data_IF_767105397083
#
_entry.id   IF_767105397083
#
_cell.length_a   1.000
_cell.length_b   1.000
_cell.length_c   1.000
_cell.angle_alpha   90.00
_cell.angle_beta   90.00
_cell.angle_gamma   90.00
#
_symmetry.space_group_name_H-M   'P 1'
#
loop_
_entity.id
_entity.type
_entity.pdbx_description
1 polymer ?
#
# COMPACT_ATOMS: atom_id res chain seq x y z
N UNK A 1 61.22 -4.05 15.23
CA UNK A 1 59.98 -4.72 14.37
C UNK A 1 59.96 -3.47 13.44
N UNK A 2 59.87 -4.01 12.13
CA UNK A 2 58.95 -3.31 11.19
C UNK A 2 57.32 -3.72 10.86
N UNK A 3 56.47 -2.52 11.01
CA UNK A 3 55.12 -3.53 10.61
C UNK A 3 54.69 -2.91 9.41
N UNK A 4 54.31 -4.15 8.34
CA UNK A 4 53.80 -3.61 6.92
C UNK A 4 52.64 -2.59 7.14
N UNK A 5 52.91 -2.06 6.47
CA UNK A 5 51.62 -0.83 5.85
C UNK A 5 50.57 -1.64 5.01
N UNK A 6 49.27 -1.44 5.54
CA UNK A 6 48.08 -1.73 4.86
C UNK A 6 48.02 -1.33 3.73
N UNK A 7 48.61 -2.54 2.59
CA UNK A 7 48.01 -2.92 1.20
C UNK A 7 46.44 -2.40 0.94
N UNK A 8 46.12 -1.47 0.45
CA UNK A 8 44.64 -1.31 0.14
C UNK A 8 44.14 -1.78 -1.03
N UNK A 9 43.38 -2.76 -0.77
CA UNK A 9 43.03 -3.67 -2.10
C UNK A 9 41.74 -2.84 -2.63
N UNK A 10 41.56 -2.03 -3.61
CA UNK A 10 40.40 -1.93 -3.97
C UNK A 10 39.06 -2.84 -4.03
N UNK A 11 38.28 -2.23 -3.35
CA UNK A 11 36.49 -3.52 -3.37
C UNK A 11 36.53 -3.97 -5.26
N UNK A 12 35.96 -5.01 -5.33
CA UNK A 12 35.69 -5.26 -6.65
C UNK A 12 34.56 -4.69 -7.01
N UNK A 13 34.31 -3.73 -8.34
CA UNK A 13 33.55 -2.93 -8.63
C UNK A 13 32.34 -3.80 -9.03
N UNK A 14 32.10 -5.07 -9.25
CA UNK A 14 31.76 -5.87 -9.58
C UNK A 14 30.24 -6.40 -8.54
N UNK A 15 30.89 -5.82 -6.72
CA UNK A 15 30.31 -5.98 -5.65
C UNK A 15 29.24 -4.90 -5.34
N UNK A 16 30.05 -4.42 -5.94
CA UNK A 16 29.22 -2.21 -5.83
C UNK A 16 28.29 -2.48 -6.83
N UNK A 17 27.66 -2.53 -7.98
CA UNK A 17 27.59 -2.83 -9.00
C UNK A 17 26.20 -3.51 -8.51
N UNK A 18 26.53 -4.83 -7.82
CA UNK A 18 25.50 -5.87 -7.56
C UNK A 18 24.95 -5.33 -6.44
N UNK A 19 25.49 -4.72 -5.37
CA UNK A 19 24.28 -3.87 -4.59
C UNK A 19 23.01 -2.63 -5.37
N UNK A 20 23.84 -1.80 -5.92
CA UNK A 20 23.01 -0.99 -6.21
C UNK A 20 21.69 -1.43 -7.25
N UNK A 21 22.03 -2.33 -7.98
CA UNK A 21 21.35 -3.28 -8.44
C UNK A 21 19.59 -3.98 -7.81
N UNK A 22 20.87 -4.26 -6.30
CA UNK A 22 19.78 -5.10 -5.75
C UNK A 22 18.98 -4.25 -5.24
N UNK A 23 19.43 -3.04 -4.39
CA UNK A 23 18.33 -2.02 -3.87
C UNK A 23 17.79 -1.32 -5.00
N UNK A 24 17.82 -1.38 -6.11
CA UNK A 24 17.24 -0.98 -7.31
C UNK A 24 15.88 -1.47 -7.54
N UNK A 25 16.33 -3.45 -7.41
CA UNK A 25 15.09 -4.52 -7.46
C UNK A 25 14.05 -4.13 -6.08
N UNK A 26 14.86 -3.84 -4.55
CA UNK A 26 13.67 -4.02 -3.74
C UNK A 26 12.52 -3.04 -4.15
N UNK A 27 13.46 -1.36 -4.31
CA UNK A 27 12.91 -0.48 -4.10
C UNK A 27 11.63 -0.68 -5.48
N UNK A 28 11.49 -1.27 -6.47
CA UNK A 28 10.56 -1.69 -7.50
C UNK A 28 9.57 -2.62 -6.62
N UNK A 29 10.47 -3.47 -6.18
CA UNK A 29 9.17 -4.53 -5.52
C UNK A 29 8.56 -3.85 -4.21
N UNK A 30 8.69 -2.81 -3.88
CA UNK A 30 7.97 -1.84 -2.82
C UNK A 30 7.48 -1.41 -3.53
N UNK A 31 7.66 -0.54 -4.42
CA UNK A 31 7.10 0.63 -4.85
C UNK A 31 5.16 -0.47 -5.30
N UNK A 32 5.79 -2.07 -6.20
CA UNK A 32 4.81 -2.40 -6.76
C UNK A 32 3.58 -2.73 -5.44
N UNK A 33 4.23 -3.47 -4.43
CA UNK A 33 3.56 -3.85 -3.44
C UNK A 33 2.38 -2.40 -2.79
N UNK A 34 3.12 -1.81 -2.49
CA UNK A 34 2.54 -0.25 -2.34
C UNK A 34 1.30 -0.03 -3.21
N UNK A 35 1.55 -0.28 -4.69
CA UNK A 35 0.74 -0.31 -5.27
C UNK A 35 -0.59 -1.25 -5.67
N UNK A 36 -0.31 -2.78 -5.25
CA UNK A 36 -0.74 -3.74 -5.06
C UNK A 36 -1.83 -3.54 -3.60
N UNK A 37 -1.43 -3.39 -2.75
CA UNK A 37 -2.01 -2.95 -1.54
C UNK A 37 -3.29 -1.95 -2.08
N UNK A 38 -2.85 -0.15 -2.54
CA UNK A 38 -3.91 0.50 -2.79
C UNK A 38 -4.72 0.03 -4.05
N UNK A 39 -4.80 -0.45 -4.32
CA UNK A 39 -5.63 -1.40 -5.85
C UNK A 39 -6.34 -2.15 -5.11
N UNK A 40 -6.16 -2.99 -4.06
CA UNK A 40 -7.07 -4.12 -3.11
C UNK A 40 -7.95 -3.42 -2.27
N UNK A 41 -7.33 -2.29 -1.84
CA UNK A 41 -8.13 -1.78 -0.66
C UNK A 41 -9.64 -0.80 -1.45
N UNK A 42 -8.98 -0.42 -2.59
CA UNK A 42 -10.04 0.51 -3.73
C UNK A 42 -10.74 -0.54 -3.60
N UNK A 43 -10.47 -1.49 -4.49
CA UNK A 43 -11.57 -3.06 -5.15
C UNK A 43 -12.53 -3.17 -3.77
N UNK A 44 -11.97 -3.08 -2.64
CA UNK A 44 -12.69 -3.40 -1.20
C UNK A 44 -13.99 -2.85 -1.12
N UNK A 45 -13.49 -1.08 -1.27
CA UNK A 45 -14.52 0.03 -1.14
C UNK A 45 -15.29 -0.01 -2.32
N UNK A 46 -14.86 -0.59 -3.63
CA UNK A 46 -15.60 -0.71 -4.65
C UNK A 46 -17.41 -1.94 -4.66
N UNK A 47 -16.45 -2.74 -3.77
CA UNK A 47 -17.67 -4.00 -3.47
C UNK A 47 -18.84 -3.52 -2.47
N UNK A 48 -17.98 -2.88 -1.50
CA UNK A 48 -18.82 -2.41 -0.46
C UNK A 48 -19.92 -1.82 -0.96
N UNK A 49 -19.51 -0.72 -1.92
CA UNK A 49 -20.67 0.04 -2.50
C UNK A 49 -21.33 -0.09 -3.22
N UNK A 50 -21.15 -1.68 -4.17
CA UNK A 50 -21.85 -2.58 -4.90
C UNK A 50 -23.18 -2.93 -4.07
N UNK A 51 -22.49 -3.52 -2.78
CA UNK A 51 -23.24 -4.23 -2.02
C UNK A 51 -24.50 -3.12 -1.21
N UNK A 52 -24.07 -2.28 -0.87
CA UNK A 52 -24.98 -1.16 -0.30
C UNK A 52 -25.84 -0.75 -1.41
N UNK A 53 -25.47 -0.14 -2.18
CA UNK A 53 -26.25 -0.14 -3.49
C UNK A 53 -27.65 -1.42 -4.04
N UNK A 54 -27.16 -2.38 -3.84
CA UNK A 54 -27.96 -3.47 -3.75
C UNK A 54 -29.81 -3.47 -2.39
N UNK A 55 -28.39 -3.66 -1.79
CA UNK A 55 -29.74 -3.17 -0.28
C UNK A 55 -30.63 -1.82 -0.38
N UNK A 56 -29.92 -0.92 -1.04
CA UNK A 56 -30.62 -0.04 -1.28
C UNK A 56 -32.05 -0.26 -2.13
N UNK A 57 -31.40 -0.95 -3.10
CA UNK A 57 -32.46 -1.15 -4.50
C UNK A 57 -33.37 -1.91 -3.50
N UNK A 58 -33.10 -3.15 -3.08
CA UNK A 58 -33.68 -4.31 -3.02
C UNK A 58 -35.06 -4.09 -1.46
N UNK A 59 -34.15 -3.42 -0.66
CA UNK A 59 -35.29 -2.94 0.48
C UNK A 59 -36.00 -1.77 0.24
N UNK A 60 -36.34 -0.95 -1.21
CA UNK A 60 -36.50 0.31 -1.50
C UNK A 60 -36.44 1.25 -0.57
N UNK A 61 -35.31 1.40 -0.27
CA UNK A 61 -34.69 2.40 1.09
C UNK A 61 -35.13 4.10 0.42
N UNK A 62 -35.78 5.00 1.02
CA UNK A 62 -35.85 6.47 1.10
C UNK A 62 -34.43 7.12 0.93
N UNK A 63 -34.63 8.38 0.27
CA UNK A 63 -33.41 8.94 -0.46
C UNK A 63 -32.68 9.47 1.14
N UNK A 64 -33.58 9.94 1.98
CA UNK A 64 -32.99 9.80 3.38
C UNK A 64 -32.42 8.45 4.54
N UNK A 65 -32.69 7.50 4.16
CA UNK A 65 -31.76 6.34 4.61
C UNK A 65 -30.48 5.99 3.38
N UNK A 66 -30.85 6.10 2.20
CA UNK A 66 -29.88 5.72 0.89
C UNK A 66 -28.54 7.18 1.69
N UNK A 67 -29.23 8.46 2.29
CA UNK A 67 -28.40 8.97 2.55
C UNK A 67 -27.33 8.71 3.86
N UNK A 68 -27.85 8.39 5.03
CA UNK A 68 -27.53 7.74 5.57
C UNK A 68 -26.60 6.50 6.09
N UNK A 69 -26.72 5.75 4.63
CA UNK A 69 -25.88 4.98 4.75
C UNK A 69 -25.18 4.55 3.89
N UNK A 70 -25.10 5.73 3.04
CA UNK A 70 -23.63 6.17 2.47
C UNK A 70 -22.63 7.08 3.25
N UNK A 71 -23.18 8.00 4.29
CA UNK A 71 -22.48 8.66 5.34
C UNK A 71 -21.98 7.85 6.58
N UNK A 72 -22.29 6.80 7.07
CA UNK A 72 -21.88 5.83 7.81
C UNK A 72 -20.75 5.11 6.72
N UNK A 73 -20.90 4.33 6.08
CA UNK A 73 -19.67 4.09 4.66
C UNK A 73 -18.53 5.05 5.01
N UNK A 74 -18.80 6.09 4.91
CA UNK A 74 -17.82 7.19 4.16
C UNK A 74 -16.77 7.30 6.02
N UNK A 75 -17.76 7.49 7.18
CA UNK A 75 -16.68 7.14 8.04
C UNK A 75 -16.51 6.34 8.74
N UNK A 76 -16.40 4.74 8.13
CA UNK A 76 -16.02 3.85 8.23
C UNK A 76 -15.07 3.62 7.08
N UNK A 77 -14.93 4.21 5.97
CA UNK A 77 -13.58 4.12 5.16
C UNK A 77 -12.70 5.29 5.90
N UNK A 78 -13.09 6.42 6.46
CA UNK A 78 -12.35 7.32 7.11
C UNK A 78 -11.36 6.86 8.35
N UNK A 79 -12.21 5.83 9.07
CA UNK A 79 -11.47 5.48 9.68
C UNK A 79 -10.35 4.10 9.64
N UNK A 80 -10.69 2.95 8.67
CA UNK A 80 -10.01 2.51 7.98
C UNK A 80 -8.75 2.73 7.87
N UNK A 81 -9.22 4.41 7.01
CA UNK A 81 -8.09 4.90 6.55
C UNK A 81 -6.73 5.66 7.85
N UNK A 82 -7.42 5.76 8.75
CA UNK A 82 -6.99 6.20 9.93
C UNK A 82 -5.91 5.07 10.56
N UNK A 83 -6.13 3.64 10.56
CA UNK A 83 -5.76 2.92 11.47
C UNK A 83 -5.02 2.18 10.14
N UNK A 84 -4.86 2.33 8.88
CA UNK A 84 -3.41 2.01 8.26
C UNK A 84 -2.81 2.89 8.16
N UNK A 85 -2.98 4.38 8.06
CA UNK A 85 -1.69 5.30 8.40
C UNK A 85 -1.04 5.06 9.35
N UNK A 86 -1.46 4.49 10.98
CA UNK A 86 -1.07 4.70 12.73
C UNK A 86 -0.79 2.88 12.12
N UNK A 87 -0.40 1.99 11.34
CA UNK A 87 -0.50 0.37 11.02
C UNK A 87 1.39 0.72 10.63
#
# INVERSE_FOLDING_TARGET
>A
MTIPSPVFMPADSSAIDNAVIQDKYIQKFIEKERADERRTRADGFASRLRFLSMIAIREKLDYSAIAQLLESEASEMERQIQEWNHA
#
